data_IF_282324572382
#
_entry.id   IF_282324572382
#
_cell.length_a   1.000
_cell.length_b   1.000
_cell.length_c   1.000
_cell.angle_alpha   90.00
_cell.angle_beta   90.00
_cell.angle_gamma   90.00
#
_symmetry.space_group_name_H-M   'P 1'
#
loop_
_entity.id
_entity.type
_entity.pdbx_description
1 polymer ?
#
# COMPACT_ATOMS: atom_id res chain seq x y z
N UNK A 1 -7.29 29.62 -5.73
CA UNK A 1 -7.12 28.06 -5.75
C UNK A 1 -6.58 28.05 -4.70
N UNK A 2 -8.32 27.46 -3.56
CA UNK A 2 -7.97 26.55 -2.39
C UNK A 2 -6.35 25.64 -2.89
N UNK A 3 -5.42 25.60 -1.70
CA UNK A 3 -4.54 24.83 -1.56
C UNK A 3 -4.72 23.63 -0.97
N UNK A 4 -4.52 22.81 -1.62
CA UNK A 4 -4.41 21.24 -1.44
C UNK A 4 -3.86 21.27 -0.28
N UNK A 5 -5.02 20.04 0.76
CA UNK A 5 -3.98 20.17 2.16
C UNK A 5 -3.21 18.43 2.00
N UNK A 6 -2.10 18.53 2.00
CA UNK A 6 -1.44 17.24 2.27
C UNK A 6 -0.88 16.92 4.08
N UNK A 7 -1.81 15.59 4.09
CA UNK A 7 -1.62 15.12 5.40
C UNK A 7 -0.58 14.16 5.74
N UNK A 8 0.04 14.53 6.30
CA UNK A 8 1.33 13.25 6.74
C UNK A 8 1.13 12.60 7.75
N UNK A 9 0.95 11.53 7.66
CA UNK A 9 0.63 10.57 8.39
C UNK A 9 2.10 9.21 8.68
N UNK A 10 2.86 9.37 9.78
CA UNK A 10 3.90 8.41 9.69
C UNK A 10 3.41 7.03 10.37
N UNK A 11 3.96 6.28 9.91
CA UNK A 11 3.69 4.50 9.94
C UNK A 11 4.49 3.70 10.37
N UNK A 12 5.21 3.61 11.89
CA UNK A 12 6.50 3.31 11.73
C UNK A 12 6.27 1.50 11.73
N UNK A 13 5.41 1.05 11.29
CA UNK A 13 5.40 -0.47 11.64
C UNK A 13 7.06 -1.47 11.20
N UNK A 14 7.15 -2.38 11.89
CA UNK A 14 7.97 -3.34 11.52
C UNK A 14 7.65 -4.86 12.04
N UNK A 15 6.32 -4.93 12.40
CA UNK A 15 5.53 -6.21 12.79
C UNK A 15 5.19 -6.84 11.83
N UNK A 16 5.18 -6.54 10.64
CA UNK A 16 4.65 -7.18 9.54
C UNK A 16 5.91 -8.21 8.84
N UNK A 17 6.95 -8.27 9.79
CA UNK A 17 7.95 -9.02 8.70
C UNK A 17 9.04 -9.34 10.75
N UNK A 18 10.04 -10.42 10.58
CA UNK A 18 11.07 -10.37 11.50
C UNK A 18 12.28 -9.39 10.87
N UNK A 19 12.64 -8.69 10.18
CA UNK A 19 13.59 -8.15 9.94
C UNK A 19 13.25 -6.71 9.87
N UNK A 20 13.95 -6.56 11.23
CA UNK A 20 13.93 -4.86 12.31
C UNK A 20 14.44 -4.13 10.69
N UNK A 21 13.99 -2.81 10.97
CA UNK A 21 14.76 -1.76 10.33
C UNK A 21 13.55 -0.61 9.84
N UNK A 22 12.33 -1.20 9.16
CA UNK A 22 11.14 -0.37 8.26
C UNK A 22 10.57 0.92 9.34
N UNK A 23 10.63 0.64 10.64
CA UNK A 23 10.22 1.60 11.86
C UNK A 23 10.69 3.11 11.20
N UNK A 24 11.71 2.85 10.50
CA UNK A 24 13.10 4.04 10.70
C UNK A 24 12.62 4.81 9.27
N UNK A 25 11.68 4.75 8.37
CA UNK A 25 11.09 5.07 6.98
C UNK A 25 10.46 6.24 7.20
N UNK A 26 9.16 6.07 7.91
CA UNK A 26 9.36 7.64 7.85
C UNK A 26 9.93 8.76 7.94
N UNK A 27 10.54 8.72 9.16
CA UNK A 27 11.76 9.69 9.76
C UNK A 27 12.59 9.69 8.86
N UNK A 28 13.57 8.69 8.10
CA UNK A 28 13.66 8.72 6.95
C UNK A 28 13.20 9.47 5.66
N UNK A 29 11.88 9.82 5.39
CA UNK A 29 11.15 10.82 4.68
C UNK A 29 11.03 12.34 5.27
N UNK A 30 11.16 12.53 6.29
CA UNK A 30 11.52 13.83 6.67
C UNK A 30 12.43 14.29 6.40
N UNK A 31 13.65 13.09 7.04
CA UNK A 31 14.97 13.80 6.92
C UNK A 31 15.45 14.26 5.74
N UNK A 32 14.62 13.27 4.71
CA UNK A 32 15.24 14.31 3.01
C UNK A 32 13.95 15.25 2.80
N UNK A 33 13.06 16.27 3.83
CA UNK A 33 12.44 17.15 3.77
C UNK A 33 11.27 17.24 2.72
N UNK A 34 10.43 15.83 3.03
CA UNK A 34 9.54 15.36 2.32
C UNK A 34 8.28 16.87 2.36
N UNK A 35 8.35 17.62 3.85
CA UNK A 35 7.20 18.64 3.83
C UNK A 35 7.55 19.83 3.52
N UNK A 36 9.02 19.82 3.21
CA UNK A 36 9.68 21.05 2.33
C UNK A 36 9.37 21.25 1.11
N UNK A 37 9.86 20.46 0.53
CA UNK A 37 9.33 19.83 -1.43
C UNK A 37 7.69 20.12 -1.16
N UNK A 38 6.96 19.00 -0.77
CA UNK A 38 5.28 19.49 -0.97
C UNK A 38 4.91 21.12 -0.50
N UNK A 39 5.70 21.79 0.50
CA UNK A 39 5.13 23.04 0.96
C UNK A 39 5.69 24.28 -0.93
N UNK A 40 7.31 23.60 -1.49
CA UNK A 40 7.54 24.58 -1.93
C UNK A 40 7.23 24.05 -3.34
N UNK A 41 6.18 23.10 -4.01
CA UNK A 41 4.94 22.51 -4.70
C UNK A 41 3.65 23.41 -4.64
N UNK A 42 3.41 23.87 -3.37
CA UNK A 42 2.21 24.90 -3.11
C UNK A 42 1.52 24.14 -2.44
N UNK A 43 1.42 23.74 -1.86
CA UNK A 43 0.73 22.60 -0.87
C UNK A 43 0.67 23.13 0.39
N UNK A 44 -0.25 23.27 1.28
CA UNK A 44 -0.45 23.18 2.98
C UNK A 44 0.09 21.65 3.63
N UNK A 45 0.91 21.42 4.10
CA UNK A 45 1.34 20.34 4.69
C UNK A 45 1.00 20.51 6.08
N UNK A 46 -0.06 19.44 6.92
CA UNK A 46 -0.03 18.65 8.07
C UNK A 46 0.77 17.84 8.40
N UNK A 47 1.32 17.57 9.25
CA UNK A 47 2.55 16.68 10.05
C UNK A 47 1.63 16.11 10.90
N UNK A 48 1.18 14.67 11.04
CA UNK A 48 0.58 14.36 11.84
C UNK A 48 1.10 13.41 13.27
N UNK A 49 2.90 13.50 12.72
CA UNK A 49 3.74 12.64 13.25
C UNK A 49 3.74 11.37 13.30
N UNK A 50 4.45 9.89 14.29
CA UNK A 50 4.27 8.71 13.91
C UNK A 50 3.19 8.49 14.74
N UNK A 51 2.28 7.67 14.26
CA UNK A 51 1.33 6.72 14.63
C UNK A 51 2.06 5.80 15.50
N UNK A 52 1.30 4.84 16.85
CA UNK A 52 1.34 3.77 17.44
C UNK A 52 0.10 2.95 17.43
N UNK A 53 0.88 1.48 17.27
CA UNK A 53 -0.35 0.58 17.49
C UNK A 53 -1.44 0.81 18.44
N UNK A 54 -2.75 0.41 18.54
CA UNK A 54 -3.59 0.02 19.62
C UNK A 54 -3.19 -0.78 20.94
N UNK A 55 -3.40 -1.05 22.02
CA UNK A 55 -3.27 -1.86 22.99
C UNK A 55 -3.65 -3.05 22.59
N UNK A 56 -2.36 -3.98 22.60
CA UNK A 56 -2.42 -5.47 22.11
C UNK A 56 -2.05 -6.22 23.52
N UNK A 57 -2.76 -7.23 23.39
CA UNK A 57 -1.42 -8.55 24.41
C UNK A 57 -0.76 -9.14 23.46
N UNK A 58 0.45 -9.45 24.38
CA UNK A 58 1.84 -10.38 23.28
C UNK A 58 1.08 -11.73 22.54
N UNK A 59 1.55 -12.34 21.59
CA UNK A 59 1.10 -13.53 21.14
C UNK A 59 1.66 -14.42 22.12
N UNK A 60 1.04 -15.67 22.01
CA UNK A 60 1.32 -16.55 22.37
C UNK A 60 2.49 -17.22 21.77
N UNK A 61 3.42 -18.11 22.55
CA UNK A 61 4.59 -18.63 22.98
C UNK A 61 4.73 -19.48 21.76
N UNK A 62 5.74 -19.62 20.95
CA UNK A 62 5.48 -20.57 19.36
C UNK A 62 4.17 -20.18 18.41
N UNK A 63 3.50 -19.07 18.19
CA UNK A 63 2.71 -18.49 17.14
C UNK A 63 3.37 -18.48 15.94
N UNK A 64 2.86 -19.36 15.07
CA UNK A 64 3.17 -19.61 13.89
C UNK A 64 3.59 -18.30 13.01
N UNK A 65 2.28 -17.15 13.51
CA UNK A 65 2.23 -16.05 12.74
C UNK A 65 2.96 -14.77 13.32
N UNK A 66 4.04 -13.93 12.73
CA UNK A 66 5.18 -13.38 13.28
C UNK A 66 4.00 -11.85 13.95
N UNK A 67 4.21 -11.47 15.34
CA UNK A 67 3.83 -9.80 15.52
C UNK A 67 1.93 -9.92 15.24
N UNK A 68 1.74 -10.64 15.25
CA UNK A 68 0.17 -11.06 14.96
C UNK A 68 -0.66 -9.66 15.78
N UNK A 69 -0.90 -9.82 17.17
CA UNK A 69 -1.61 -8.84 18.10
C UNK A 69 -1.14 -7.51 17.78
N UNK A 70 0.19 -7.41 17.53
CA UNK A 70 0.48 -5.78 17.24
C UNK A 70 0.21 -5.15 15.87
N UNK A 71 -0.01 -6.68 14.88
CA UNK A 71 -0.47 -5.76 13.67
C UNK A 71 -1.64 -5.55 13.45
N UNK A 72 -2.30 -6.62 14.38
CA UNK A 72 -4.02 -5.94 14.49
C UNK A 72 -4.12 -4.36 15.00
N UNK A 73 -3.21 -4.35 16.33
CA UNK A 73 -3.30 -2.85 17.03
C UNK A 73 -2.68 -1.86 15.68
N UNK A 74 -1.73 -2.22 15.17
CA UNK A 74 -1.49 -1.46 13.49
C UNK A 74 -2.75 -0.76 12.85
N UNK A 75 -3.10 -2.10 12.48
CA UNK A 75 -4.59 -2.29 11.34
C UNK A 75 -5.51 -1.10 11.84
N UNK A 76 -5.65 -1.17 13.39
CA UNK A 76 -6.82 -0.52 13.96
C UNK A 76 -6.69 1.00 14.15
N UNK A 77 -5.67 1.18 14.82
CA UNK A 77 -4.67 2.56 14.61
C UNK A 77 -5.14 3.19 13.03
N UNK A 78 -4.55 2.40 11.97
CA UNK A 78 -3.99 3.31 10.67
C UNK A 78 -5.10 3.13 9.79
N UNK A 79 -6.35 2.47 10.15
CA UNK A 79 -7.62 2.40 9.42
C UNK A 79 -8.61 3.81 10.16
N UNK A 80 -8.26 4.02 11.40
CA UNK A 80 -9.71 5.24 12.05
C UNK A 80 -8.36 6.64 11.57
N UNK A 81 -6.90 6.58 11.36
CA UNK A 81 -5.95 7.78 10.87
C UNK A 81 -6.48 7.81 9.56
N UNK A 82 -6.98 6.96 8.83
CA UNK A 82 -7.32 7.27 7.67
C UNK A 82 -8.12 7.72 7.03
N UNK A 83 -8.96 7.51 7.72
CA UNK A 83 -10.97 7.97 8.08
C UNK A 83 -10.58 9.84 8.39
N UNK A 84 -9.95 9.57 9.02
CA UNK A 84 -9.57 10.95 9.96
C UNK A 84 -8.62 11.91 9.01
N UNK A 85 -7.76 11.35 8.21
CA UNK A 85 -6.96 12.45 7.26
C UNK A 85 -8.08 12.72 5.89
N UNK A 86 -8.71 11.06 5.37
CA UNK A 86 -9.52 11.81 3.93
C UNK A 86 -10.16 12.65 4.12
N UNK A 87 -10.63 13.42 5.50
CA UNK A 87 -11.91 14.19 5.99
C UNK A 87 -11.39 15.59 6.30
N UNK A 88 -9.67 15.49 6.13
CA UNK A 88 -8.89 16.93 5.88
C UNK A 88 -8.42 17.11 4.99
N UNK A 89 -7.63 16.40 3.91
CA UNK A 89 -6.98 16.54 3.05
C UNK A 89 -6.65 15.13 2.17
N UNK A 90 -5.74 15.53 0.86
CA UNK A 90 -4.84 14.14 0.26
C UNK A 90 -3.82 13.83 2.20
N UNK A 91 -4.26 12.27 2.47
CA UNK A 91 -2.90 11.55 3.13
C UNK A 91 -2.20 10.85 2.83
N UNK A 92 -1.14 11.15 2.47
CA UNK A 92 0.20 10.74 2.67
C UNK A 92 0.95 9.59 3.73
N UNK A 93 0.72 8.31 3.63
CA UNK A 93 1.32 7.38 4.76
C UNK A 93 2.77 7.01 4.65
N UNK A 94 3.32 7.57 5.50
CA UNK A 94 5.00 7.28 5.35
C UNK A 94 5.35 6.09 5.99
N UNK A 95 5.69 5.04 5.29
CA UNK A 95 5.18 3.57 5.68
C UNK A 95 6.44 3.01 6.64
N UNK A 96 6.18 2.19 7.19
CA UNK A 96 7.36 1.21 7.67
C UNK A 96 7.46 -0.28 6.83
N UNK A 97 7.15 -1.30 7.17
CA UNK A 97 6.92 -2.31 6.39
C UNK A 97 5.02 -2.32 5.43
N UNK A 98 4.95 -2.97 4.77
CA UNK A 98 4.17 -2.96 3.80
C UNK A 98 2.38 -3.28 4.38
N UNK A 99 2.45 -4.10 5.51
CA UNK A 99 1.66 -4.07 6.15
C UNK A 99 0.70 -2.94 7.03
N UNK A 100 1.41 -1.92 6.49
CA UNK A 100 0.44 -0.99 6.92
C UNK A 100 -0.64 -0.58 6.14
N UNK A 101 -0.56 -1.24 4.72
CA UNK A 101 -1.74 -0.90 3.92
C UNK A 101 -2.99 -1.94 4.19
N UNK A 102 -2.81 -3.07 5.26
CA UNK A 102 -3.89 -3.87 5.71
C UNK A 102 -5.08 -2.50 6.53
N UNK A 103 -4.13 -1.41 7.35
CA UNK A 103 -5.03 0.01 8.02
C UNK A 103 -5.17 0.50 6.96
N UNK A 104 -4.64 1.16 6.42
CA UNK A 104 -4.84 2.51 5.37
C UNK A 104 -5.36 2.28 4.12
N UNK A 105 -5.21 1.20 3.37
CA UNK A 105 -6.57 0.83 2.39
C UNK A 105 -7.56 0.79 2.57
N UNK A 106 -7.44 -0.27 3.91
CA UNK A 106 -9.26 -0.54 4.24
C UNK A 106 -9.88 0.94 5.03
N UNK A 107 -9.42 1.56 5.40
CA UNK A 107 -10.12 3.32 6.20
C UNK A 107 -10.28 3.83 4.80
N UNK A 108 -9.42 4.06 4.34
CA UNK A 108 -9.24 5.01 2.99
C UNK A 108 -10.98 4.05 2.01
N UNK A 109 -10.93 3.08 1.32
CA UNK A 109 -11.86 2.29 0.72
C UNK A 109 -13.35 2.47 2.15
N UNK A 110 -13.31 2.19 3.34
CA UNK A 110 -14.35 2.59 4.11
C UNK A 110 -15.11 3.96 3.82
N UNK A 111 -14.07 5.34 3.76
CA UNK A 111 -14.42 6.81 3.20
C UNK A 111 -14.69 6.55 2.18
N UNK A 112 -14.44 6.35 1.12
CA UNK A 112 -14.98 6.39 -0.29
C UNK A 112 -16.46 5.55 -0.25
N UNK A 113 -16.64 4.53 0.02
CA UNK A 113 -17.51 3.78 0.19
C UNK A 113 -19.21 4.54 0.65
N UNK A 114 -18.52 5.50 1.64
CA UNK A 114 -19.16 6.75 2.55
C UNK A 114 -19.83 8.29 1.92
N UNK A 115 -18.69 7.82 0.82
CA UNK A 115 -18.84 9.13 -0.17
C UNK A 115 -19.08 8.97 -1.04
N UNK A 116 -20.25 7.43 -1.34
CA UNK A 116 -20.43 6.91 -2.92
C UNK A 116 -19.77 6.69 -3.97
N UNK A 117 -18.43 6.46 -3.85
CA UNK A 117 -17.54 6.68 -4.49
C UNK A 117 -16.68 4.92 -4.55
N UNK A 118 -16.61 4.16 -6.00
CA UNK A 118 -15.51 3.17 -5.56
C UNK A 118 -14.52 3.64 -5.60
N UNK A 119 -14.04 2.52 -4.39
CA UNK A 119 -12.51 2.68 -4.29
C UNK A 119 -11.45 1.25 -5.20
N UNK A 120 -10.29 1.86 -5.39
CA UNK A 120 -9.42 1.42 -6.62
C UNK A 120 -8.06 1.55 -6.31
N UNK A 121 -7.37 0.45 -6.46
CA UNK A 121 -5.94 0.51 -5.67
C UNK A 121 -4.69 0.15 -6.69
N UNK A 122 -3.96 1.23 -7.24
CA UNK A 122 -3.02 0.93 -7.86
C UNK A 122 -1.37 0.45 -6.76
N UNK A 123 -1.37 -1.11 -6.39
CA UNK A 123 -0.29 -1.67 -6.15
C UNK A 123 1.03 -1.52 -6.89
N UNK A 124 1.95 -0.60 -6.52
CA UNK A 124 3.38 -0.81 -7.31
C UNK A 124 4.01 -1.75 -6.34
N UNK A 125 4.11 -2.67 -6.66
CA UNK A 125 5.04 -3.83 -5.72
C UNK A 125 6.14 -4.84 -6.85
N UNK A 126 6.92 -5.27 -5.89
CA UNK A 126 7.68 -6.55 -6.68
C UNK A 126 7.08 -7.89 -6.33
N UNK A 127 6.34 -7.76 -5.38
CA UNK A 127 5.59 -8.87 -4.92
C UNK A 127 3.78 -8.74 -4.95
N UNK A 128 3.22 -9.65 -5.11
CA UNK A 128 1.86 -9.62 -4.80
C UNK A 128 0.74 -9.36 -3.47
N UNK A 129 1.41 -9.53 -2.64
CA UNK A 129 0.96 -9.15 -0.72
C UNK A 129 -0.40 -9.59 -0.91
N UNK A 130 -0.91 -11.01 -1.40
CA UNK A 130 -1.86 -11.65 -1.71
C UNK A 130 -2.07 -12.60 -0.86
N UNK A 131 -1.19 -13.12 -0.08
CA UNK A 131 -0.53 -13.84 1.29
C UNK A 131 -2.39 -13.56 2.01
N UNK A 132 -3.13 -15.16 2.74
CA UNK A 132 -3.17 -14.67 3.97
C UNK A 132 -2.59 -15.56 4.95
N UNK A 133 -3.24 -15.20 6.35
CA UNK A 133 -2.14 -15.03 7.75
C UNK A 133 -2.41 -17.07 7.07
N UNK A 134 -2.90 -17.72 7.13
CA UNK A 134 -2.99 -19.08 6.87
C UNK A 134 -2.09 -19.46 5.43
N UNK A 135 -1.86 -19.14 4.28
CA UNK A 135 -1.07 -19.15 3.46
C UNK A 135 0.53 -18.83 3.28
N UNK A 136 0.60 -18.14 4.05
CA UNK A 136 2.09 -17.49 4.48
C UNK A 136 2.87 -18.38 4.84
N UNK A 137 3.97 -18.87 4.50
CA UNK A 137 4.84 -19.88 4.59
C UNK A 137 6.35 -19.38 5.65
N UNK A 138 6.18 -18.10 5.85
CA UNK A 138 6.88 -17.51 6.76
C UNK A 138 6.35 -16.85 7.85
N UNK A 139 5.13 -17.00 7.74
CA UNK A 139 4.44 -16.61 8.34
C UNK A 139 4.50 -14.53 9.03
N UNK A 140 4.97 -13.98 7.82
CA UNK A 140 4.84 -12.65 7.96
C UNK A 140 3.68 -11.84 7.46
N UNK A 141 3.12 -10.77 7.96
CA UNK A 141 2.16 -10.31 7.63
C UNK A 141 2.18 -9.22 6.81
N UNK A 142 3.42 -8.41 6.14
CA UNK A 142 3.78 -7.35 5.52
C UNK A 142 3.59 -8.19 3.84
N UNK A 143 3.32 -9.35 3.78
CA UNK A 143 2.85 -9.92 2.42
C UNK A 143 1.36 -10.63 2.73
N UNK A 144 0.51 -9.81 2.91
CA UNK A 144 -1.05 -10.38 3.26
C UNK A 144 -2.49 -9.23 3.00
N UNK A 145 -1.74 -7.75 2.72
CA UNK A 145 -2.45 -6.71 2.29
C UNK A 145 -3.15 -6.96 1.81
N UNK A 146 -2.88 -7.19 0.65
CA UNK A 146 -4.00 -7.02 -1.06
C UNK A 146 -5.40 -8.41 -0.56
N UNK A 147 -4.71 -9.43 -0.01
CA UNK A 147 -5.56 -10.54 1.19
C UNK A 147 -6.54 -9.88 1.88
N UNK A 148 -6.41 -8.90 2.98
CA UNK A 148 -7.09 -8.45 3.99
C UNK A 148 -7.69 -7.86 3.10
N UNK A 149 -8.11 -6.62 2.17
CA UNK A 149 -8.41 -5.40 1.74
C UNK A 149 -9.52 -6.02 0.40
N UNK A 150 -9.50 -7.28 -0.14
CA UNK A 150 -10.27 -7.63 -0.69
C UNK A 150 -11.17 -8.99 0.02
N UNK A 151 -11.33 -9.05 1.54
CA UNK A 151 -12.72 -9.53 2.31
C UNK A 151 -11.83 -11.08 2.08
N UNK A 152 -10.71 -11.46 1.74
CA UNK A 152 -10.39 -12.99 1.99
C UNK A 152 -10.27 -13.41 3.29
N UNK A 153 -11.00 -14.90 3.86
CA UNK A 153 -10.94 -15.39 4.80
C UNK A 153 -9.70 -15.70 5.39
N UNK A 154 -9.30 -15.68 7.22
CA UNK A 154 -8.36 -15.96 7.76
C UNK A 154 -7.59 -15.15 8.27
N UNK A 155 -8.38 -13.60 8.27
CA UNK A 155 -8.19 -12.86 9.00
C UNK A 155 -8.52 -12.74 10.36
N UNK A 156 -8.73 -13.52 11.14
CA UNK A 156 -9.17 -13.63 12.63
C UNK A 156 -8.81 -12.91 13.44
N UNK A 157 -9.00 -12.14 14.19
CA UNK A 157 -8.99 -10.56 15.36
C UNK A 157 -8.83 -9.35 14.47
N UNK A 158 -8.28 -9.70 13.37
CA UNK A 158 -8.16 -8.30 12.23
C UNK A 158 -9.70 -7.63 12.62
N UNK A 159 -9.70 -6.48 12.63
CA UNK A 159 -10.85 -5.44 12.00
C UNK A 159 -11.77 -6.01 11.25
N UNK A 160 -12.82 -5.83 11.17
CA UNK A 160 -13.72 -6.05 10.07
C UNK A 160 -13.57 -5.01 8.84
N UNK A 161 -13.19 -5.42 7.33
CA UNK A 161 -13.25 -4.60 6.87
C UNK A 161 -14.86 -4.34 6.23
N UNK A 162 -14.85 -2.84 6.46
CA UNK A 162 -16.56 -2.49 5.88
C UNK A 162 -16.77 -2.25 4.56
N UNK A 163 -15.71 -1.93 4.07
CA UNK A 163 -16.24 -1.72 2.12
C UNK A 163 -14.70 -2.68 1.67
N UNK A 164 -14.81 -3.99 1.34
CA UNK A 164 -13.92 -4.51 0.66
C UNK A 164 -13.89 -4.17 -0.98
N UNK A 165 -12.09 -4.03 -0.77
CA UNK A 165 -12.42 -3.63 -2.67
C UNK A 165 -12.23 -4.72 -3.49
N UNK A 166 -13.39 -4.20 -4.58
CA UNK A 166 -14.07 -5.38 -5.43
C UNK A 166 -12.27 -5.78 -5.85
N UNK A 167 -11.75 -7.02 -6.74
CA UNK A 167 -10.78 -7.58 -6.85
C UNK A 167 -10.22 -6.83 -9.16
N UNK A 168 -11.15 -6.60 -9.80
CA UNK A 168 -11.74 -5.73 -10.50
C UNK A 168 -10.91 -4.57 -10.33
N UNK A 169 -11.17 -3.90 -9.27
CA UNK A 169 -10.60 -2.74 -8.94
C UNK A 169 -8.98 -2.30 -8.89
N UNK A 170 -8.40 -3.61 -8.92
CA UNK A 170 -6.62 -3.60 -8.50
C UNK A 170 -5.97 -3.68 -9.43
N UNK A 171 -4.97 -2.99 -9.25
CA UNK A 171 -4.02 -2.99 -10.39
C UNK A 171 -2.52 -3.21 -9.80
N UNK A 172 -1.64 -4.33 -10.02
CA UNK A 172 -0.34 -4.94 -9.56
C UNK A 172 0.23 -4.74 -10.83
N UNK A 173 1.62 -3.46 -10.75
CA UNK A 173 2.53 -3.30 -11.91
C UNK A 173 3.94 -3.85 -10.84
N UNK A 174 4.87 -4.40 -11.84
CA UNK A 174 6.18 -5.15 -11.36
C UNK A 174 6.36 -5.86 -11.06
N UNK A 175 5.23 -6.63 -10.60
CA UNK A 175 5.49 -8.17 -10.31
C UNK A 175 6.35 -9.05 -10.54
N UNK A 176 7.45 -9.54 -9.62
CA UNK A 176 8.66 -10.60 -10.01
C UNK A 176 8.64 -11.70 -8.96
N UNK A 177 8.03 -11.27 -8.19
CA UNK A 177 8.63 -12.47 -7.08
C UNK A 177 7.05 -12.74 -6.24
N UNK A 178 6.41 -13.81 -6.79
CA UNK A 178 5.50 -14.19 -6.41
C UNK A 178 5.51 -15.92 -6.15
N UNK A 179 5.26 -16.19 -4.68
CA UNK A 179 4.96 -17.61 -4.08
C UNK A 179 3.82 -18.59 -4.65
N UNK A 180 4.60 -19.73 -5.06
CA UNK A 180 3.12 -20.54 -5.36
C UNK A 180 2.12 -20.91 -5.38
N UNK A 181 1.71 -20.51 -4.07
CA UNK A 181 0.30 -20.28 -3.34
C UNK A 181 -0.30 -19.18 -3.88
N UNK A 182 0.31 -18.04 -3.77
CA UNK A 182 0.08 -16.45 -3.93
C UNK A 182 -0.61 -16.75 -5.22
N UNK A 183 0.03 -17.44 -6.26
CA UNK A 183 0.32 -17.42 -7.95
C UNK A 183 -1.08 -17.88 -8.09
N UNK A 184 -1.38 -19.12 -7.15
CA UNK A 184 -2.20 -20.01 -7.59
C UNK A 184 -3.32 -19.42 -7.32
N UNK A 185 -3.55 -18.74 -6.25
CA UNK A 185 -4.40 -17.35 -5.75
C UNK A 185 -4.89 -16.19 -6.43
N UNK A 186 -3.63 -15.76 -6.90
CA UNK A 186 -4.10 -14.62 -7.88
C UNK A 186 -4.43 -15.01 -9.49
N UNK A 187 -4.38 -16.26 -9.71
CA UNK A 187 -4.74 -16.92 -11.02
C UNK A 187 -6.36 -17.10 -11.11
N UNK A 188 -6.80 -17.23 -10.17
CA UNK A 188 -8.51 -17.02 -9.89
C UNK A 188 -9.02 -15.86 -9.55
N UNK A 189 -8.67 -14.74 -9.55
CA UNK A 189 -9.11 -13.77 -9.50
C UNK A 189 -9.11 -12.36 -10.19
N UNK A 190 -10.04 -11.71 -10.35
CA UNK A 190 -10.46 -10.26 -11.33
C UNK A 190 -8.94 -8.92 -11.36
N UNK A 191 -7.86 -9.12 -10.39
CA UNK A 191 -6.51 -8.56 -10.23
C UNK A 191 -6.08 -8.30 -11.44
N UNK A 192 -6.19 -7.44 -11.94
CA UNK A 192 -4.87 -6.83 -12.92
C UNK A 192 -3.26 -7.18 -12.23
N UNK A 193 -2.93 -8.17 -12.84
CA UNK A 193 -1.45 -8.19 -12.19
C UNK A 193 -0.52 -8.17 -14.14
N UNK A 194 0.80 -7.10 -14.04
CA UNK A 194 1.57 -6.83 -14.58
C UNK A 194 3.02 -7.39 -14.28
N UNK A 195 3.32 -8.45 -15.01
CA UNK A 195 4.97 -8.72 -14.70
C UNK A 195 5.78 -7.83 -15.00
N UNK A 196 6.99 -7.50 -15.04
CA UNK A 196 8.30 -7.48 -15.02
C UNK A 196 8.00 -7.58 -16.90
N UNK A 197 8.09 -8.84 -17.36
CA UNK A 197 8.06 -9.32 -18.19
C UNK A 197 7.18 -8.85 -19.56
N UNK A 198 6.05 -8.24 -18.75
CA UNK A 198 5.14 -7.49 -19.75
C UNK A 198 5.40 -6.59 -19.75
N UNK A 199 6.08 -5.80 -18.66
CA UNK A 199 6.67 -4.45 -18.42
C UNK A 199 8.18 -4.23 -19.83
N UNK A 200 8.74 -4.89 -19.39
CA UNK A 200 9.83 -5.18 -20.47
C UNK A 200 8.96 -5.49 -22.34
N UNK A 201 7.77 -6.04 -22.42
CA UNK A 201 7.60 -5.82 -23.45
C UNK A 201 6.89 -4.81 -24.35
N UNK A 202 6.32 -4.36 -23.26
CA UNK A 202 4.63 -3.21 -23.39
C UNK A 202 4.97 -1.91 -23.01
N UNK A 203 6.17 -1.73 -22.14
CA UNK A 203 6.29 -0.32 -21.40
C UNK A 203 5.12 -0.09 -20.49
N UNK A 204 6.08 0.24 -19.57
CA UNK A 204 4.85 0.34 -17.93
C UNK A 204 3.96 1.27 -18.45
N UNK A 205 3.73 2.51 -19.50
CA UNK A 205 2.71 3.03 -19.35
C UNK A 205 1.23 2.50 -20.19
N UNK A 206 1.46 0.88 -20.77
CA UNK A 206 0.13 0.73 -21.53
C UNK A 206 -0.42 0.65 -20.41
N UNK A 207 -0.05 -0.55 -19.64
CA UNK A 207 -1.23 -1.22 -18.44
C UNK A 207 -1.63 0.17 -17.08
N UNK A 208 -0.65 0.64 -17.26
CA UNK A 208 -1.12 1.82 -16.18
C UNK A 208 -2.42 2.58 -16.95
N UNK A 209 -2.10 3.19 -17.75
CA UNK A 209 -2.82 4.25 -18.65
C UNK A 209 -4.31 3.67 -18.99
N UNK A 210 -4.50 2.17 -19.19
CA UNK A 210 -5.45 1.10 -19.17
C UNK A 210 -6.11 1.27 -17.91
N UNK A 211 -5.57 1.05 -16.69
CA UNK A 211 -6.04 1.84 -15.68
C UNK A 211 -6.80 2.71 -15.31
N UNK A 212 -5.68 3.57 -15.37
CA UNK A 212 -6.23 4.65 -14.97
C UNK A 212 -7.57 5.40 -15.82
N UNK A 213 -8.34 4.31 -17.06
CA UNK A 213 -9.03 4.83 -17.73
C UNK A 213 -10.37 4.16 -17.09
N UNK A 214 -9.80 3.13 -17.06
CA UNK A 214 -11.33 2.25 -15.45
C UNK A 214 -11.41 3.04 -14.85
N UNK A 215 -10.51 3.32 -13.74
CA UNK A 215 -11.05 4.64 -13.01
C UNK A 215 -11.59 5.48 -12.76
N UNK A 216 -11.39 6.26 -14.23
CA UNK A 216 -12.05 7.77 -14.53
C UNK A 216 -13.72 7.32 -14.81
N UNK A 217 -13.49 5.88 -15.53
CA UNK A 217 -14.85 5.62 -16.42
C UNK A 217 -15.75 5.32 -15.23
N UNK A 218 -15.21 4.47 -13.74
CA UNK A 218 -15.94 4.34 -13.03
C UNK A 218 -16.20 5.60 -11.49
N UNK A 219 -15.68 6.92 -12.12
CA UNK A 219 -15.73 8.08 -11.17
C UNK A 219 -15.32 7.25 -10.10
N UNK A 220 -14.56 6.46 -10.07
CA UNK A 220 -13.10 6.14 -8.58
C UNK A 220 -12.49 6.62 -7.83
N UNK A 221 -12.54 6.52 -7.03
CA UNK A 221 -11.13 7.00 -5.98
C UNK A 221 -10.56 6.43 -5.73
N UNK A 222 -8.88 6.59 -6.60
CA UNK A 222 -7.65 6.19 -6.75
C UNK A 222 -6.69 5.89 -5.46
N UNK A 223 -6.40 4.76 -4.62
CA UNK A 223 -4.98 4.90 -3.78
C UNK A 223 -4.04 4.32 -4.59
N UNK A 224 -2.55 5.16 -4.06
CA UNK A 224 -1.81 4.28 -4.89
C UNK A 224 -0.90 3.75 -3.87
N UNK A 225 -0.38 2.87 -3.43
CA UNK A 225 0.00 2.15 -2.71
C UNK A 225 1.53 1.79 -3.29
N UNK A 226 2.82 2.24 -2.98
CA UNK A 226 3.87 1.85 -3.31
C UNK A 226 4.93 1.45 -2.21
N UNK A 227 5.20 -0.08 -2.76
CA UNK A 227 6.80 -0.51 -2.47
C UNK A 227 7.65 0.31 -2.83
N UNK A 228 8.83 0.77 -2.06
CA UNK A 228 10.22 0.97 -2.82
C UNK A 228 10.81 -0.82 -3.25
N UNK A 229 10.43 -1.35 -3.14
CA UNK A 229 11.19 -1.97 -4.02
C UNK A 229 10.58 -2.24 -5.10
N UNK A 230 9.56 -2.25 -5.50
CA UNK A 230 8.59 -1.71 -6.69
C UNK A 230 9.91 -1.69 -7.63
N UNK A 231 10.89 -0.67 -7.46
CA UNK A 231 12.37 0.07 -7.94
C UNK A 231 13.42 -1.36 -7.82
N UNK A 232 14.41 -1.32 -8.84
CA UNK A 232 15.46 -1.91 -8.97
C UNK A 232 16.25 -1.88 -7.53
N UNK A 233 16.77 -2.91 -6.75
CA UNK A 233 17.72 -2.48 -5.78
C UNK A 233 19.12 -1.86 -6.33
N UNK A 234 19.68 -1.32 -7.35
CA UNK A 234 20.64 -0.60 -7.40
C UNK A 234 20.60 0.68 -7.51
N UNK A 235 19.04 1.07 -7.29
CA UNK A 235 18.60 2.74 -7.08
C UNK A 235 18.07 2.69 -6.06
N UNK A 236 17.33 1.42 -5.02
CA UNK A 236 16.39 1.22 -4.03
C UNK A 236 17.00 0.47 -3.03
N UNK A 237 18.38 -0.13 -2.86
CA UNK A 237 19.09 -0.75 -1.91
C UNK A 237 18.36 -0.75 -0.65
N UNK A 238 17.59 -0.05 0.14
CA UNK A 238 17.46 0.01 1.68
C UNK A 238 15.58 -0.47 1.55
N UNK A 239 15.64 -1.59 1.22
CA UNK A 239 14.55 -2.22 1.34
C UNK A 239 14.42 -3.48 2.14
N UNK A 240 13.42 -4.19 2.55
CA UNK A 240 12.92 -5.08 3.49
C UNK A 240 13.58 -6.32 3.22
N UNK A 241 12.86 -6.36 1.33
CA UNK A 241 13.17 -7.57 0.67
C UNK A 241 13.70 -7.31 -0.93
N UNK A 242 14.58 -7.73 -1.19
CA UNK A 242 15.19 -7.10 -2.55
C UNK A 242 15.14 -8.26 -3.75
N UNK A 243 14.13 -7.68 -4.76
CA UNK A 243 14.53 -8.34 -5.54
C UNK A 243 14.91 -7.96 -7.71
N UNK A 244 15.76 -8.25 -7.94
CA UNK A 244 16.26 -7.56 -9.08
C UNK A 244 15.47 -7.66 -10.07
N UNK A 245 16.03 -6.75 -11.19
CA UNK A 245 15.13 -6.61 -12.23
C UNK A 245 13.51 -5.83 -12.21
N UNK A 246 13.95 -4.90 -11.31
CA UNK A 246 12.67 -3.58 -11.01
C UNK A 246 12.50 -2.58 -11.62
N UNK A 247 11.46 -1.94 -11.92
CA UNK A 247 11.48 -0.60 -12.42
C UNK A 247 12.35 0.49 -11.92
N UNK A 248 13.25 0.84 -12.99
CA UNK A 248 14.31 2.31 -13.12
C UNK A 248 13.75 3.36 -12.42
N UNK A 249 14.74 4.58 -12.39
CA UNK A 249 14.08 5.56 -11.48
C UNK A 249 12.82 6.24 -12.79
N UNK A 250 13.34 6.29 -13.72
CA UNK A 250 12.35 6.98 -15.27
C UNK A 250 11.47 6.26 -15.27
N UNK A 251 11.25 4.75 -15.06
CA UNK A 251 9.70 4.29 -15.10
C UNK A 251 8.74 4.59 -13.79
N UNK A 252 9.76 4.80 -12.58
CA UNK A 252 8.62 5.08 -11.50
C UNK A 252 8.48 6.48 -11.43
N UNK A 253 9.20 7.57 -11.85
CA UNK A 253 9.18 8.81 -12.33
C UNK A 253 8.11 9.25 -13.14
N UNK A 254 7.85 8.05 -14.62
CA UNK A 254 6.57 8.27 -15.33
C UNK A 254 5.54 7.90 -15.03
N UNK A 255 5.37 7.16 -13.89
CA UNK A 255 4.38 6.24 -13.01
C UNK A 255 3.91 7.38 -12.39
N UNK A 256 4.66 8.04 -11.39
CA UNK A 256 4.04 9.43 -10.52
C UNK A 256 3.45 10.95 -11.39
N UNK A 257 4.31 10.93 -12.65
CA UNK A 257 3.83 12.11 -13.92
C UNK A 257 2.23 11.65 -14.08
N UNK A 258 2.34 10.81 -14.65
CA UNK A 258 0.69 9.99 -15.35
C UNK A 258 -0.04 9.75 -13.98
N UNK A 259 0.25 9.51 -12.95
CA UNK A 259 -0.71 9.25 -12.07
C UNK A 259 -1.24 11.25 -11.35
N UNK A 260 -0.57 11.71 -11.30
CA UNK A 260 -0.67 13.11 -11.09
C UNK A 260 -1.49 14.00 -12.27
N UNK A 261 -1.16 13.74 -13.67
CA UNK A 261 -1.79 14.21 -14.68
C UNK A 261 -3.60 13.83 -14.65
N UNK A 262 -3.50 12.62 -14.12
CA UNK A 262 -5.04 11.71 -14.29
C UNK A 262 -6.02 12.69 -13.17
N UNK A 263 -5.74 13.32 -12.61
CA UNK A 263 -6.20 13.92 -11.14
C UNK A 263 -6.81 13.15 -10.80
N UNK A 264 -7.04 11.49 -10.50
CA UNK A 264 -7.52 10.72 -10.00
C UNK A 264 -7.30 9.43 -8.03
N UNK A 265 -6.28 10.56 -8.00
CA UNK A 265 -5.52 9.97 -6.72
C UNK A 265 -5.98 10.84 -5.62
N UNK A 266 -6.71 10.19 -4.71
CA UNK A 266 -7.47 10.44 -3.44
C UNK A 266 -6.78 9.94 -1.93
#
# INVERSE_FOLDING_TARGET
MTSETCILVGAPVDSGKRRSGCLMGPDAYRTADLPGALRDLGYEVRDLGNLSPDSFAPDAEGAKIHALNETIGWTAALARAAGEAMDAGLPIFLGGDHSLSLGSVAGVAAHAARAGRPQFVLWLDAHSDYHTPLSSGSGNLHGTPLGYVTGREGFDGFPPVEAPVPQENICILGLRSVDLPERQALTETAIRAHDMREIDESGILAPLTAFLEIVAKAGGALHVSLDVDFLDPSVAPAVGTTVPGGATVREGHLVMETIHDSGLMT
#
